data_IF_458336519685
#
_entry.id   IF_458336519685
#
_cell.length_a   1.000
_cell.length_b   1.000
_cell.length_c   1.000
_cell.angle_alpha   90.00
_cell.angle_beta   90.00
_cell.angle_gamma   90.00
#
_symmetry.space_group_name_H-M   'P 1'
#
loop_
_entity.id
_entity.type
_entity.pdbx_description
1 polymer ?
#
# COMPACT_ATOMS: atom_id res chain seq x y z
N UNK A 1 23.48 -5.20 -21.98
CA UNK A 1 22.38 -4.75 -20.93
C UNK A 1 21.95 -5.45 -20.37
N UNK A 2 21.94 -6.24 -18.62
CA UNK A 2 20.66 -6.93 -17.82
C UNK A 2 19.44 -5.97 -17.77
N UNK A 3 18.47 -6.04 -18.46
CA UNK A 3 17.56 -5.43 -18.11
C UNK A 3 16.87 -5.94 -16.88
N UNK A 4 16.96 -5.49 -15.75
CA UNK A 4 16.64 -5.75 -14.66
C UNK A 4 14.97 -5.71 -14.78
N UNK A 5 14.03 -7.27 -14.42
CA UNK A 5 12.67 -6.86 -14.58
C UNK A 5 12.13 -5.88 -13.90
N UNK A 6 11.91 -4.70 -14.13
CA UNK A 6 11.31 -3.59 -13.31
C UNK A 6 9.86 -4.39 -12.60
N UNK A 7 10.01 -4.09 -11.20
CA UNK A 7 8.65 -3.80 -10.19
C UNK A 7 7.67 -2.65 -10.01
N UNK A 8 6.31 -3.10 -9.98
CA UNK A 8 5.79 -2.22 -8.80
C UNK A 8 5.81 -2.09 -7.47
N UNK A 9 6.08 -1.15 -6.88
CA UNK A 9 6.49 -1.01 -5.29
C UNK A 9 5.37 -0.42 -5.16
N UNK A 10 4.26 -0.32 -4.34
CA UNK A 10 3.69 0.26 -3.69
C UNK A 10 3.85 0.42 -2.07
N UNK A 11 4.35 1.90 -1.60
CA UNK A 11 4.15 1.94 -0.18
C UNK A 11 3.18 2.38 0.78
N UNK A 12 3.32 1.81 1.57
CA UNK A 12 1.84 1.99 2.73
C UNK A 12 2.61 3.24 4.05
N UNK A 13 2.79 4.08 3.67
CA UNK A 13 3.63 5.67 4.34
C UNK A 13 2.03 6.77 4.92
N UNK A 14 1.05 6.06 4.11
CA UNK A 14 -0.34 7.15 4.23
C UNK A 14 -1.50 6.31 4.24
N UNK A 15 -1.65 5.15 5.21
CA UNK A 15 -2.63 4.68 5.20
C UNK A 15 -3.86 4.66 6.35
N UNK A 16 -4.35 4.96 6.17
CA UNK A 16 -5.61 5.26 7.32
C UNK A 16 -6.94 4.75 7.50
N UNK A 17 -6.87 3.24 6.82
CA UNK A 17 -7.55 1.92 7.53
C UNK A 17 -6.94 0.99 7.80
N UNK A 18 -7.61 -0.01 8.86
CA UNK A 18 -7.29 -0.89 9.59
C UNK A 18 -7.23 -2.20 8.68
N UNK A 19 -8.45 -2.13 7.79
CA UNK A 19 -8.48 -3.69 7.20
C UNK A 19 -9.16 -2.91 5.90
N UNK A 20 -9.74 -3.55 4.80
CA UNK A 20 -10.54 -3.44 3.88
C UNK A 20 -9.84 -3.67 2.35
N UNK A 21 -8.20 -3.28 2.63
CA UNK A 21 -7.46 -3.43 1.29
C UNK A 21 -6.69 -4.38 1.14
N UNK A 22 -7.05 -4.89 -0.28
CA UNK A 22 -6.38 -5.87 -0.58
C UNK A 22 -5.55 -5.74 -1.94
N UNK A 23 -4.41 -6.39 -2.12
CA UNK A 23 -3.34 -6.11 -3.11
C UNK A 23 -3.32 -7.52 -4.36
N UNK A 24 -3.60 -7.64 -5.53
CA UNK A 24 -3.86 -8.41 -6.24
C UNK A 24 -2.90 -8.16 -7.60
N UNK A 25 -2.05 -9.25 -7.40
CA UNK A 25 -1.32 -8.99 -9.18
C UNK A 25 -2.02 -10.14 -9.85
N UNK A 26 -1.66 -9.64 -11.41
CA UNK A 26 -2.64 -10.25 -12.58
C UNK A 26 -0.85 -9.99 -13.77
N UNK A 27 -1.30 -11.10 -14.44
CA UNK A 27 -0.48 -10.71 -15.58
C UNK A 27 -0.87 -10.10 -16.57
N UNK A 28 -2.42 -10.33 -16.77
CA UNK A 28 -3.34 -9.34 -17.93
C UNK A 28 -4.33 -8.83 -16.95
N UNK A 29 -4.74 -7.25 -16.96
CA UNK A 29 -5.94 -6.90 -16.19
C UNK A 29 -6.39 -6.04 -16.98
N UNK A 30 -7.54 -6.45 -17.93
CA UNK A 30 -8.68 -5.41 -18.36
C UNK A 30 -10.43 -5.68 -18.44
N UNK A 31 -11.31 -4.75 -18.82
CA UNK A 31 -12.45 -5.17 -18.54
C UNK A 31 -12.90 -6.21 -18.96
N UNK A 32 -12.48 -7.12 -19.82
CA UNK A 32 -13.37 -8.62 -19.95
C UNK A 32 -12.55 -9.61 -20.13
N UNK A 33 -10.98 -9.19 -19.45
CA UNK A 33 -10.03 -9.67 -19.14
C UNK A 33 -9.03 -9.74 -17.46
N UNK A 34 -9.18 -11.22 -16.86
CA UNK A 34 -7.91 -11.09 -15.67
C UNK A 34 -7.28 -12.54 -15.60
N UNK A 35 -6.28 -12.36 -15.89
CA UNK A 35 -5.41 -13.30 -16.29
C UNK A 35 -4.71 -13.94 -14.82
N UNK A 36 -4.67 -14.70 -14.57
CA UNK A 36 -4.21 -15.37 -13.37
C UNK A 36 -3.94 -14.77 -11.68
N UNK A 37 -5.27 -13.84 -11.66
CA UNK A 37 -5.23 -13.15 -10.26
C UNK A 37 -4.52 -13.85 -8.91
N UNK A 38 -3.88 -13.00 -8.50
CA UNK A 38 -3.07 -13.38 -6.85
C UNK A 38 -2.81 -12.57 -6.19
N UNK A 39 -3.29 -13.09 -5.39
CA UNK A 39 -3.67 -11.76 -4.05
C UNK A 39 -2.52 -12.26 -3.34
N UNK A 40 -0.91 -10.90 -3.45
CA UNK A 40 0.13 -11.08 -2.78
C UNK A 40 -0.16 -10.19 -1.29
N UNK A 41 -1.37 -9.25 -1.15
CA UNK A 41 -1.39 -8.64 0.13
C UNK A 41 -2.45 -8.47 0.48
N UNK A 42 -2.94 -8.66 2.14
CA UNK A 42 -4.37 -8.20 2.53
C UNK A 42 -4.31 -7.17 3.86
N UNK A 43 -4.40 -6.11 3.67
CA UNK A 43 -4.26 -5.00 5.06
C UNK A 43 -5.16 -5.79 5.92
N UNK A 44 -4.59 -6.37 7.27
CA UNK A 44 -4.87 -6.15 8.30
C UNK A 44 -4.60 -5.56 9.61
N UNK A 45 -4.96 -5.57 11.05
CA UNK A 45 -4.75 -5.06 12.17
C UNK A 45 -3.49 -5.24 12.16
N UNK A 46 -3.12 -6.46 12.32
CA UNK A 46 -1.62 -6.84 12.42
C UNK A 46 -0.73 -6.65 11.82
N UNK A 47 -0.41 -6.45 10.60
CA UNK A 47 0.00 -6.24 9.63
C UNK A 47 0.06 -4.77 9.39
N UNK A 48 -0.89 -4.20 9.68
CA UNK A 48 -0.74 -2.75 8.93
C UNK A 48 0.55 -1.60 9.37
N UNK A 49 1.07 -1.95 10.53
CA UNK A 49 2.06 -1.06 11.09
C UNK A 49 3.44 -1.92 10.72
N UNK A 50 3.42 -2.95 10.21
CA UNK A 50 4.79 -3.76 10.05
C UNK A 50 5.11 -3.64 8.67
N UNK A 51 4.11 -3.66 7.60
CA UNK A 51 4.04 -3.65 6.10
C UNK A 51 4.58 -2.38 5.79
N UNK A 52 5.83 -2.07 5.08
CA UNK A 52 6.39 -1.11 4.48
C UNK A 52 5.75 -0.64 3.25
N UNK A 53 5.66 -1.69 2.40
CA UNK A 53 5.65 -2.14 1.20
C UNK A 53 5.13 -3.35 0.30
N UNK A 54 4.45 -2.97 -0.20
CA UNK A 54 3.92 -4.28 -1.42
C UNK A 54 4.53 -4.32 -2.90
N UNK A 55 5.51 -5.63 -3.13
CA UNK A 55 6.26 -5.26 -4.36
C UNK A 55 5.56 -6.70 -5.47
N UNK A 56 5.74 -6.63 -6.58
CA UNK A 56 5.22 -7.18 -7.96
C UNK A 56 6.20 -6.98 -9.22
N UNK A 57 5.98 -8.22 -9.68
CA UNK A 57 6.95 -8.28 -10.83
C UNK A 57 6.29 -8.60 -12.00
N UNK A 58 4.81 -8.91 -11.40
CA UNK A 58 3.68 -8.68 -12.78
C UNK A 58 3.59 -6.95 -13.38
N UNK A 59 2.76 -7.39 -14.62
CA UNK A 59 2.30 -6.12 -15.19
C UNK A 59 1.29 -5.21 -14.84
N UNK A 60 0.49 -6.12 -13.74
CA UNK A 60 -0.84 -4.99 -13.48
C UNK A 60 -0.37 -5.37 -11.85
N UNK A 61 -1.09 -4.31 -11.07
CA UNK A 61 -1.40 -4.81 -9.51
C UNK A 61 -2.62 -3.43 -9.38
N UNK A 62 -3.83 -4.74 -8.92
CA UNK A 62 -4.61 -3.91 -8.69
C UNK A 62 -4.66 -3.79 -7.15
N UNK A 63 -5.28 -2.63 -7.00
CA UNK A 63 -5.63 -2.37 -5.14
C UNK A 63 -6.55 -2.17 -5.11
N UNK A 64 -7.63 -3.00 -4.38
CA UNK A 64 -8.95 -2.55 -4.15
C UNK A 64 -9.51 -1.70 -3.00
N UNK A 65 -10.25 -0.92 -2.71
CA UNK A 65 -10.34 -0.68 -1.10
C UNK A 65 -11.68 -1.36 -0.91
N UNK A 66 -12.63 -2.18 0.04
CA UNK A 66 -13.89 -2.61 0.48
C UNK A 66 -14.16 -2.37 1.94
N UNK A 67 -14.41 -1.63 2.59
CA UNK A 67 -15.19 -1.42 3.85
C UNK A 67 -16.31 -1.84 4.03
N UNK A 68 -16.39 -2.49 5.15
CA UNK A 68 -17.66 -3.61 5.53
C UNK A 68 -18.39 -2.71 6.69
N UNK A 69 -17.97 -1.98 6.96
CA UNK A 69 -18.72 -0.53 7.96
C UNK A 69 -17.57 0.40 7.84
N UNK A 70 -18.56 2.06 8.12
CA UNK A 70 -18.07 3.14 8.15
C UNK A 70 -17.04 3.59 9.27
N UNK A 71 -18.02 2.84 10.39
CA UNK A 71 -17.63 2.88 12.16
C UNK A 71 -16.91 1.73 11.92
N UNK A 72 -15.33 2.33 12.93
CA UNK A 72 -14.59 1.66 13.47
C UNK A 72 -13.38 0.80 12.11
N UNK A 73 -13.62 1.65 11.15
CA UNK A 73 -12.30 1.01 10.47
C UNK A 73 -11.03 2.01 10.21
N UNK A 74 -11.29 2.91 10.57
CA UNK A 74 -10.41 4.35 10.76
C UNK A 74 -9.43 4.34 11.72
N UNK A 75 -8.11 4.33 11.03
CA UNK A 75 -6.42 5.03 12.09
C UNK A 75 -6.13 6.04 12.42
N UNK A 76 -7.03 7.16 11.55
CA UNK A 76 -6.68 8.43 12.41
C UNK A 76 -7.73 9.25 12.93
N UNK A 77 -8.35 9.51 13.86
CA UNK A 77 -9.13 11.01 14.33
C UNK A 77 -8.47 11.66 14.60
N UNK A 78 -8.58 12.90 13.26
CA UNK A 78 -8.04 14.43 13.64
C UNK A 78 -9.21 15.07 14.36
N UNK A 79 -9.12 15.58 15.46
CA UNK A 79 -10.11 16.49 16.25
C UNK A 79 -10.97 17.26 14.77
N UNK A 80 -12.19 16.79 14.82
CA UNK A 80 -13.32 17.21 14.04
C UNK A 80 -12.96 17.09 12.35
N UNK A 81 -12.27 15.60 12.22
CA UNK A 81 -12.53 15.06 10.76
C UNK A 81 -12.47 13.65 10.91
N UNK A 82 -13.55 13.53 11.09
CA UNK A 82 -14.90 11.78 11.81
C UNK A 82 -14.79 11.12 10.63
N UNK A 83 -14.54 11.73 9.43
CA UNK A 83 -14.81 11.07 7.91
C UNK A 83 -14.00 11.02 6.99
N UNK A 84 -12.48 11.09 7.29
CA UNK A 84 -11.63 10.59 6.51
C UNK A 84 -11.41 8.99 6.02
N UNK A 85 -12.10 8.67 4.89
CA UNK A 85 -11.74 7.11 4.76
C UNK A 85 -11.40 7.08 3.20
N UNK A 86 -9.68 6.04 3.48
CA UNK A 86 -8.86 6.13 2.23
C UNK A 86 -7.28 5.91 2.56
N UNK A 87 -6.78 6.22 1.36
CA UNK A 87 -4.96 6.16 1.72
C UNK A 87 -4.56 6.55 1.13
N UNK A 88 -3.76 7.07 1.07
CA UNK A 88 -3.03 7.77 -0.43
C UNK A 88 -1.68 6.19 -1.08
N UNK A 89 -1.29 6.87 -2.06
CA UNK A 89 -0.77 5.81 -2.49
C UNK A 89 0.68 6.34 -3.14
N UNK A 90 1.65 5.94 -2.53
CA UNK A 90 2.92 6.31 -3.28
C UNK A 90 3.19 5.11 -3.72
N UNK A 91 3.79 5.18 -5.34
CA UNK A 91 3.98 4.10 -5.30
C UNK A 91 5.39 4.28 -6.82
N UNK A 92 5.95 3.65 -7.35
CA UNK A 92 7.28 3.99 -8.16
C UNK A 92 7.80 2.26 -8.69
N UNK A 93 7.60 2.44 -10.04
CA UNK A 93 7.94 1.31 -11.21
C UNK A 93 9.99 1.16 -11.22
N UNK A 94 10.21 0.32 -10.84
CA UNK A 94 11.92 0.39 -10.42
C UNK A 94 12.57 -1.03 -10.83
N UNK A 95 13.78 -1.22 -11.31
CA UNK A 95 14.53 -2.22 -11.26
C UNK A 95 15.40 -2.31 -9.98
N UNK A 96 15.71 -1.73 -9.57
CA UNK A 96 16.55 -1.41 -8.28
C UNK A 96 15.69 -1.71 -6.88
N UNK A 97 15.01 -2.69 -6.91
CA UNK A 97 13.92 -2.40 -5.48
C UNK A 97 13.51 -1.54 -4.91
N UNK A 98 13.15 -1.98 -3.63
CA UNK A 98 12.26 -0.77 -3.24
C UNK A 98 13.33 0.08 -2.39
N UNK A 99 12.97 1.68 -2.39
CA UNK A 99 13.65 2.27 -1.40
C UNK A 99 13.92 2.25 0.05
N UNK A 100 15.22 2.37 0.23
CA UNK A 100 15.70 2.60 1.06
C UNK A 100 16.09 4.22 1.82
N UNK A 101 15.64 4.78 2.91
CA UNK A 101 14.80 4.30 4.18
C UNK A 101 13.28 3.85 3.51
N UNK A 102 13.03 3.51 4.24
CA UNK A 102 10.82 3.15 3.64
C UNK A 102 10.70 3.24 5.13
N UNK A 103 9.10 3.45 5.44
CA UNK A 103 8.38 3.92 6.39
C UNK A 103 6.82 3.57 6.14
N UNK A 104 6.47 3.16 7.60
CA UNK A 104 4.94 2.67 7.66
C UNK A 104 4.42 4.20 7.67
N UNK A 105 3.09 4.05 7.88
CA UNK A 105 2.24 4.97 8.90
C UNK A 105 2.86 6.04 10.43
N UNK A 106 3.15 4.83 10.85
CA UNK A 106 3.54 4.86 12.77
C UNK A 106 5.45 5.74 12.43
N UNK A 107 5.80 5.53 11.72
CA UNK A 107 7.06 6.18 11.45
C UNK A 107 7.26 7.11 9.94
N UNK A 108 6.38 7.51 9.69
CA UNK A 108 6.15 8.60 8.79
C UNK A 108 5.49 10.00 9.41
N UNK A 109 5.63 10.69 8.91
CA UNK A 109 5.21 12.36 9.01
C UNK A 109 4.16 12.83 8.18
N UNK A 110 3.13 13.38 8.17
CA UNK A 110 2.10 13.52 7.43
C UNK A 110 2.43 14.42 6.25
N UNK A 111 3.35 15.07 5.71
CA UNK A 111 4.34 15.23 4.15
C UNK A 111 4.65 14.12 3.51
N UNK A 112 5.03 12.71 4.46
CA UNK A 112 5.85 11.89 3.75
C UNK A 112 6.87 11.43 3.85
N UNK A 113 7.42 12.15 4.84
CA UNK A 113 8.42 12.00 5.56
C UNK A 113 8.46 11.23 6.46
N UNK A 114 9.62 9.86 6.39
CA UNK A 114 10.16 9.13 7.18
C UNK A 114 10.39 9.80 8.44
N UNK A 115 10.14 9.54 9.63
CA UNK A 115 10.90 10.02 11.51
C UNK A 115 12.45 9.32 11.27
N UNK A 116 13.48 10.32 11.16
CA UNK A 116 14.82 9.02 11.44
C UNK A 116 14.89 8.77 12.97
N UNK A 117 14.72 7.44 13.36
CA UNK A 117 14.40 7.31 14.76
C UNK A 117 15.80 7.04 15.66
N UNK A 118 16.77 8.25 14.94
CA UNK A 118 18.08 8.54 16.09
C UNK A 118 17.60 9.44 17.20
N UNK A 119 16.41 10.01 17.35
CA UNK A 119 16.13 10.95 19.08
C UNK A 119 15.69 9.83 19.60
#
# INVERSE_FOLDING_TARGET
MISTNASIIVYLTQLFTFEGLTFTEYQLYGSDYKINPKVIHRVNETNIVRTRWVQTFQSYLVIELKLQTIESSQLRVLDKFLDVFGFNITYEITGNGPRSPSCTMTDCGFTGFCYDHYT
#
